data_IF_551917837191
#
_entry.id   IF_551917837191
#
_cell.length_a   1.000
_cell.length_b   1.000
_cell.length_c   1.000
_cell.angle_alpha   90.00
_cell.angle_beta   90.00
_cell.angle_gamma   90.00
#
_symmetry.space_group_name_H-M   'P 1'
#
loop_
_entity.id
_entity.type
_entity.pdbx_description
1 polymer ?
#
# COMPACT_ATOMS: atom_id res chain seq x y z
N UNK A 1 4.31 -20.61 -2.91
CA UNK A 1 4.91 -19.20 -4.02
C UNK A 1 6.08 -18.54 -3.30
N UNK A 2 7.11 -18.10 -3.61
CA UNK A 2 8.07 -17.33 -2.99
C UNK A 2 8.16 -15.56 -3.79
N UNK A 3 7.92 -14.75 -2.88
CA UNK A 3 8.01 -13.63 -3.48
C UNK A 3 9.47 -13.17 -3.89
N UNK A 4 9.36 -12.76 -5.28
CA UNK A 4 10.89 -12.16 -5.61
C UNK A 4 11.37 -10.87 -5.19
N UNK A 5 11.44 -10.39 -4.07
CA UNK A 5 11.88 -9.47 -3.53
C UNK A 5 11.82 -9.49 -2.29
N UNK A 6 12.80 -9.10 -1.88
CA UNK A 6 13.24 -8.89 -0.03
C UNK A 6 12.50 -8.30 0.98
N UNK A 7 12.43 -9.07 1.60
CA UNK A 7 11.48 -8.52 2.92
C UNK A 7 12.09 -7.44 3.26
N UNK A 8 10.98 -6.22 3.80
CA UNK A 8 11.36 -5.04 4.63
C UNK A 8 12.01 -5.50 6.00
N UNK A 9 13.51 -5.21 6.49
CA UNK A 9 13.99 -5.36 8.05
C UNK A 9 13.77 -4.05 8.83
N UNK A 10 12.80 -4.05 9.50
CA UNK A 10 12.91 -2.95 10.46
C UNK A 10 12.06 -1.52 9.32
N UNK A 11 12.69 -0.56 9.32
CA UNK A 11 11.89 0.71 9.23
C UNK A 11 11.52 0.57 7.71
N UNK A 12 10.01 1.58 7.20
CA UNK A 12 9.81 1.54 6.14
C UNK A 12 10.47 2.07 4.99
N UNK A 13 11.61 2.16 5.16
CA UNK A 13 12.70 3.49 4.59
C UNK A 13 13.10 3.35 3.00
N UNK A 14 12.04 2.39 2.35
CA UNK A 14 12.29 1.84 1.04
C UNK A 14 11.37 3.39 0.62
N UNK A 15 11.11 3.53 -0.89
CA UNK A 15 10.43 4.55 -1.46
C UNK A 15 9.06 3.41 -1.92
N UNK A 16 9.34 2.12 -2.14
CA UNK A 16 7.62 1.60 -2.39
C UNK A 16 7.84 0.47 -1.88
N UNK A 17 7.13 0.00 -0.75
CA UNK A 17 6.73 -1.40 -0.79
C UNK A 17 5.50 -1.97 -0.61
N UNK A 18 5.20 -3.40 -1.03
CA UNK A 18 4.19 -4.11 -0.70
C UNK A 18 4.27 -5.01 0.23
N UNK A 19 2.62 -4.87 1.13
CA UNK A 19 2.52 -5.78 2.31
C UNK A 19 1.71 -6.98 1.36
N UNK A 20 1.80 -7.82 2.05
CA UNK A 20 1.26 -9.30 1.43
C UNK A 20 0.30 -9.53 2.81
N UNK A 21 -0.67 -9.96 2.63
CA UNK A 21 -2.15 -10.36 3.28
C UNK A 21 -2.18 -11.55 4.46
N UNK A 22 -1.19 -11.88 4.58
CA UNK A 22 -0.13 -12.03 5.96
C UNK A 22 0.77 -11.16 6.80
N UNK A 23 0.55 -9.97 6.30
CA UNK A 23 1.06 -8.47 6.84
C UNK A 23 2.73 -8.60 6.71
N UNK A 24 3.24 -9.69 5.98
CA UNK A 24 4.77 -9.31 5.27
C UNK A 24 4.69 -8.30 4.21
N UNK A 25 6.13 -7.76 4.91
CA UNK A 25 6.12 -6.42 3.79
C UNK A 25 7.25 -6.75 2.69
N UNK A 26 7.02 -6.49 2.06
CA UNK A 26 8.76 -6.44 0.46
C UNK A 26 8.79 -4.97 0.28
N UNK A 27 10.16 -5.06 -0.12
CA UNK A 27 10.89 -3.82 -1.11
C UNK A 27 10.17 -4.23 -2.47
N UNK A 28 9.50 -2.94 -3.29
CA UNK A 28 9.26 -3.48 -4.32
C UNK A 28 9.30 -2.31 -5.45
N UNK A 29 10.74 -2.48 -6.12
CA UNK A 29 10.92 -0.97 -6.76
C UNK A 29 10.59 -0.58 -7.89
N UNK A 30 10.46 0.90 -7.73
CA UNK A 30 9.60 1.31 -9.09
C UNK A 30 9.72 0.60 -10.48
N UNK A 31 8.35 0.98 -10.89
CA UNK A 31 8.25 0.09 -12.11
C UNK A 31 8.58 -1.81 -11.92
N UNK A 32 8.66 -2.07 -10.46
CA UNK A 32 8.70 -3.79 -10.08
C UNK A 32 6.85 -3.96 -9.61
N UNK A 33 6.64 -3.66 -10.04
CA UNK A 33 5.09 -3.82 -9.35
C UNK A 33 4.35 -5.28 -10.21
N UNK A 34 4.56 -4.96 -11.59
CA UNK A 34 4.08 -5.75 -12.46
C UNK A 34 4.92 -7.43 -12.52
N UNK A 35 5.85 -7.29 -12.01
CA UNK A 35 6.72 -8.81 -11.67
C UNK A 35 6.39 -9.34 -10.32
N UNK A 36 5.64 -8.44 -9.29
CA UNK A 36 4.95 -8.80 -8.19
C UNK A 36 3.62 -9.43 -8.59
N UNK A 37 2.93 -8.71 -9.52
CA UNK A 37 1.37 -9.05 -9.46
C UNK A 37 1.25 -10.59 -10.50
N UNK A 38 2.30 -10.93 -11.16
CA UNK A 38 2.46 -12.31 -11.84
C UNK A 38 3.18 -12.98 -11.41
N UNK A 39 3.65 -13.06 -10.15
CA UNK A 39 3.71 -13.97 -9.15
C UNK A 39 2.86 -14.01 -7.86
N UNK A 40 2.06 -13.31 -7.42
CA UNK A 40 1.29 -13.59 -6.41
C UNK A 40 -0.45 -13.28 -7.14
N UNK A 41 -1.11 -12.86 -7.84
CA UNK A 41 -1.83 -12.50 -8.23
C UNK A 41 -1.88 -12.86 -10.13
N UNK A 42 -1.59 -13.59 -10.69
CA UNK A 42 -1.28 -14.24 -12.18
C UNK A 42 -2.52 -14.40 -13.01
N UNK A 43 -3.75 -14.66 -12.27
CA UNK A 43 -4.71 -14.50 -12.83
C UNK A 43 -5.74 -13.27 -12.69
N UNK A 44 -4.91 -12.16 -12.33
CA UNK A 44 -5.69 -10.92 -12.55
C UNK A 44 -5.52 -10.27 -13.73
N UNK A 45 -6.08 -9.64 -14.28
CA UNK A 45 -5.45 -8.83 -15.43
C UNK A 45 -5.91 -7.08 -15.71
N UNK A 46 -6.22 -6.84 -14.50
CA UNK A 46 -5.85 -5.07 -14.06
C UNK A 46 -4.96 -4.20 -14.79
N UNK A 47 -5.46 -3.56 -15.73
CA UNK A 47 -4.20 -2.75 -16.52
C UNK A 47 -3.34 -2.01 -15.33
N UNK A 48 -3.83 -1.88 -14.09
CA UNK A 48 -2.53 -1.19 -13.12
C UNK A 48 -1.99 -2.26 -12.28
N UNK A 49 -1.04 -2.73 -11.89
CA UNK A 49 -0.64 -4.24 -11.03
C UNK A 49 -1.23 -3.59 -9.31
N UNK A 50 -0.93 -2.42 -9.21
CA UNK A 50 -1.20 -2.18 -8.07
C UNK A 50 -2.69 -2.32 -7.68
N UNK A 51 -3.84 -2.02 -8.75
CA UNK A 51 -4.96 -2.75 -8.86
C UNK A 51 -5.62 -3.89 -8.42
N UNK A 52 -4.70 -4.81 -9.25
CA UNK A 52 -4.48 -6.40 -9.17
C UNK A 52 -4.33 -6.32 -7.75
N UNK A 53 -3.24 -6.15 -7.20
CA UNK A 53 -2.81 -6.48 -6.04
C UNK A 53 -3.31 -6.65 -4.99
N UNK A 54 -4.08 -4.84 -5.08
CA UNK A 54 -5.32 -4.55 -3.87
C UNK A 54 -6.25 -6.00 -4.28
N UNK A 55 -6.94 -5.90 -5.55
CA UNK A 55 -8.21 -7.21 -5.10
C UNK A 55 -7.38 -8.64 -5.02
N UNK A 56 -6.08 -8.84 -4.66
CA UNK A 56 -5.48 -9.76 -4.09
C UNK A 56 -5.12 -9.61 -2.59
N UNK A 57 -5.77 -9.09 -1.89
CA UNK A 57 -5.29 -8.15 -0.65
C UNK A 57 -4.34 -7.84 -0.37
N UNK A 58 -3.20 -7.11 -1.08
CA UNK A 58 -2.24 -6.40 -1.18
C UNK A 58 -2.18 -4.78 -0.84
N UNK A 59 -1.00 -4.68 -0.14
CA UNK A 59 -1.11 -2.93 0.16
C UNK A 59 0.42 -2.53 -0.51
N UNK A 60 0.09 -1.76 -1.71
CA UNK A 60 0.77 -0.91 -2.07
C UNK A 60 1.36 0.26 -1.58
N UNK A 61 2.45 0.68 -0.94
CA UNK A 61 2.61 2.27 -0.36
C UNK A 61 3.74 2.23 -0.64
N UNK A 62 4.00 4.02 -1.60
CA UNK A 62 4.77 4.83 -2.09
C UNK A 62 4.96 5.81 -1.80
N UNK A 63 6.03 6.54 -2.16
CA UNK A 63 6.55 8.21 -2.26
C UNK A 63 7.06 8.13 -3.33
N UNK A 64 7.14 9.44 -3.79
CA UNK A 64 7.82 9.58 -5.07
C UNK A 64 9.24 10.93 -4.47
N UNK A 65 9.35 11.14 -3.36
CA UNK A 65 10.25 11.63 -3.21
C UNK A 65 9.92 13.04 -3.40
N UNK A 66 9.32 13.55 -4.68
CA UNK A 66 9.39 14.81 -4.85
C UNK A 66 8.16 15.54 -4.30
N UNK A 67 7.15 15.07 -3.45
CA UNK A 67 6.13 15.37 -2.47
C UNK A 67 6.15 14.64 -1.02
N UNK A 68 6.14 15.22 -0.26
CA UNK A 68 5.92 15.16 1.41
C UNK A 68 4.11 14.21 1.07
N UNK A 69 4.09 13.59 -0.16
CA UNK A 69 2.49 12.73 -0.22
C UNK A 69 2.99 11.52 -0.49
N UNK A 70 2.48 10.24 0.49
CA UNK A 70 2.67 9.11 0.66
C UNK A 70 1.21 8.31 -0.57
N UNK A 71 1.72 7.42 -1.14
CA UNK A 71 0.22 7.28 -1.82
C UNK A 71 -0.08 5.71 -1.43
N UNK A 72 -1.12 5.27 -1.47
CA UNK A 72 -1.65 4.01 -1.06
C UNK A 72 -2.76 3.47 -1.72
N UNK A 73 -2.30 1.83 -2.34
CA UNK A 73 -3.59 1.11 -2.88
C UNK A 73 -3.68 0.06 -1.96
N UNK A 74 -4.96 -0.66 -1.86
CA UNK A 74 -5.02 -1.34 -0.63
C UNK A 74 -6.61 -1.80 -0.98
N UNK A 75 -6.53 -3.36 -0.38
CA UNK A 75 -8.14 -3.33 -0.67
C UNK A 75 -9.54 -2.30 0.39
N UNK A 76 -10.53 -2.74 -0.42
CA UNK A 76 -11.31 -2.25 0.60
C UNK A 76 -11.84 -2.55 1.56
N UNK A 77 -11.32 -3.78 2.35
CA UNK A 77 -11.36 -4.52 3.63
C UNK A 77 -10.49 -4.05 4.30
N UNK A 78 -9.67 -2.85 4.13
CA UNK A 78 -8.18 -2.75 5.15
C UNK A 78 -8.93 -1.94 6.07
N UNK A 79 -8.70 -2.05 7.16
CA UNK A 79 -9.08 -1.03 8.68
C UNK A 79 -8.32 -0.60 9.40
N UNK A 80 -6.54 -1.61 9.36
CA UNK A 80 -5.95 -1.19 10.15
C UNK A 80 -4.85 -0.25 9.12
N UNK A 81 -4.87 0.78 9.96
CA UNK A 81 -3.41 2.02 9.52
C UNK A 81 -2.24 1.49 10.17
N UNK A 82 -1.74 1.35 10.60
CA UNK A 82 -0.84 0.76 11.52
C UNK A 82 1.02 1.18 10.62
N UNK A 83 0.39 0.51 8.80
CA UNK A 83 1.72 0.24 8.17
C UNK A 83 1.45 1.52 7.34
N UNK A 84 0.45 2.20 7.20
CA UNK A 84 0.29 3.79 7.05
C UNK A 84 1.44 4.41 7.49
N UNK A 85 1.15 4.51 8.97
CA UNK A 85 1.31 5.81 9.99
C UNK A 85 2.73 4.78 9.70
N UNK A 86 3.32 3.76 9.96
CA UNK A 86 4.73 3.43 9.78
C UNK A 86 5.42 4.22 8.56
N UNK A 87 4.53 3.92 7.72
CA UNK A 87 5.77 4.82 5.98
C UNK A 87 5.89 5.92 6.08
N UNK A 88 4.54 6.64 6.67
CA UNK A 88 4.44 8.21 7.04
C UNK A 88 5.27 8.91 7.45
N UNK A 89 5.28 7.71 8.84
CA UNK A 89 6.87 8.30 9.23
C UNK A 89 7.73 8.12 9.29
N UNK A 90 8.48 6.88 8.44
CA UNK A 90 9.96 6.38 7.77
C UNK A 90 10.22 7.61 6.94
N UNK A 91 8.84 8.16 5.87
CA UNK A 91 8.92 8.87 4.97
C UNK A 91 9.07 10.63 5.15
N UNK A 92 8.52 11.11 6.93
CA UNK A 92 8.28 12.40 7.08
C UNK A 92 7.26 12.85 6.13
N UNK A 93 6.45 11.83 5.73
CA UNK A 93 5.40 12.39 5.16
C UNK A 93 4.13 13.34 5.71
N UNK A 94 4.21 14.60 4.69
CA UNK A 94 2.80 15.59 5.63
C UNK A 94 1.79 15.37 4.86
N UNK A 95 1.05 14.47 3.99
CA UNK A 95 -0.29 13.93 3.65
C UNK A 95 -0.02 12.48 3.26
N UNK A 96 -1.29 11.87 2.54
CA UNK A 96 -1.61 10.46 2.70
C UNK A 96 -2.44 10.52 1.73
N UNK A 97 -2.77 9.90 0.70
CA UNK A 97 -4.17 9.52 -0.14
C UNK A 97 -3.83 7.79 -0.28
N UNK A 98 -5.11 7.59 -0.16
CA UNK A 98 -5.76 6.00 -0.28
C UNK A 98 -6.52 5.54 -0.91
N UNK A 99 -6.11 4.97 -2.15
CA UNK A 99 -6.98 4.50 -3.37
C UNK A 99 -7.25 3.09 -2.70
N UNK A 100 -8.46 2.91 -2.17
CA UNK A 100 -9.48 1.81 -2.09
C UNK A 100 -9.75 1.06 -2.96
N UNK A 101 -10.11 -0.69 -3.36
CA UNK A 101 -10.25 -1.07 -4.23
C UNK A 101 -11.69 -2.52 -3.91
N UNK A 102 -12.28 -2.80 -4.86
CA UNK A 102 -13.15 -2.33 -6.03
C UNK A 102 -13.52 -0.68 -5.60
N UNK A 103 -13.92 -0.51 -4.57
CA UNK A 103 -15.15 0.57 -4.79
C UNK A 103 -14.29 2.26 -5.32
N UNK A 104 -13.06 2.62 -5.49
CA UNK A 104 -12.50 2.98 -6.10
C UNK A 104 -12.60 4.58 -5.13
N UNK A 105 -12.76 4.42 -3.87
CA UNK A 105 -12.89 5.56 -3.15
C UNK A 105 -11.24 5.87 -2.51
N UNK A 106 -11.40 7.15 -2.49
CA UNK A 106 -10.06 7.88 -1.89
C UNK A 106 -10.51 8.56 -0.64
N UNK A 107 -9.47 7.61 0.31
CA UNK A 107 -9.30 8.59 1.60
C UNK A 107 -8.16 9.51 1.63
N UNK A 108 -8.27 10.69 2.03
CA UNK A 108 -7.14 11.81 2.10
C UNK A 108 -6.91 11.65 3.86
N UNK A 109 -5.82 12.63 3.61
CA UNK A 109 -5.83 12.93 5.44
C UNK A 109 -4.11 14.41 4.68
N UNK A 110 -4.35 14.81 6.08
CA UNK A 110 -3.16 16.27 5.98
C UNK A 110 -2.08 15.62 7.19
N UNK A 111 -2.46 14.71 7.89
CA UNK A 111 -1.95 13.91 9.00
C UNK A 111 -1.57 12.84 9.00
N UNK A 112 -0.91 12.08 8.01
CA UNK A 112 -0.40 10.72 7.79
C UNK A 112 -0.20 9.81 9.03
N UNK A 113 0.43 10.42 10.04
CA UNK A 113 0.86 9.79 11.38
C UNK A 113 -0.63 9.41 12.43
N UNK A 114 -1.14 10.31 12.20
CA UNK A 114 -2.53 10.18 13.03
C UNK A 114 -3.55 9.55 12.44
N UNK A 115 -3.13 8.91 10.97
CA UNK A 115 -4.60 8.71 9.89
C UNK A 115 -5.28 7.28 11.00
N UNK A 116 -6.58 7.45 10.92
CA UNK A 116 -7.37 6.01 11.07
C UNK A 116 -8.74 5.95 9.83
N UNK A 117 -9.04 4.80 9.25
CA UNK A 117 -9.77 4.55 9.01
C UNK A 117 -10.89 4.93 9.92
N UNK A 118 -12.46 5.85 9.11
CA UNK A 118 -13.36 5.80 9.88
C UNK A 118 -14.07 4.51 10.10
N UNK A 119 -14.32 4.04 11.49
CA UNK A 119 -15.07 2.28 11.60
C UNK A 119 -16.33 2.64 11.37
N UNK A 120 -16.60 1.55 11.01
CA UNK A 120 -18.04 0.70 10.16
C UNK A 120 -18.85 2.02 11.57
N UNK A 121 -19.48 2.95 10.28
CA UNK A 121 -20.70 3.72 11.14
C UNK A 121 -21.98 2.81 10.92
N UNK A 122 -22.08 2.36 12.28
CA UNK A 122 -23.43 1.43 12.68
C UNK A 122 -24.46 2.13 12.38
N UNK A 123 -25.28 1.83 11.31
CA UNK A 123 -26.39 1.81 10.63
C UNK A 123 -27.67 0.85 11.86
#
# INVERSE_FOLDING_TARGET
>A
MTVPFPPVEGEFSAQQIAIAPDGTAYVVPSGMHERLRKVVAPDREERDPKVALALSGWICLQTSGMTDRINVDAPDRLTDASAVRQFARAHDAGSVAIARHPSGEVCRSATPIEFMFAGPTEE
#
